data_IF_940476519521
#
_entry.id   IF_940476519521
#
_cell.length_a   1.000
_cell.length_b   1.000
_cell.length_c   1.000
_cell.angle_alpha   90.00
_cell.angle_beta   90.00
_cell.angle_gamma   90.00
#
_symmetry.space_group_name_H-M   'P 1'
#
loop_
_entity.id
_entity.type
_entity.pdbx_description
1 polymer ?
#
# COMPACT_ATOMS: atom_id res chain seq x y z
N UNK A 1 -3.84 41.74 30.83
CA UNK A 1 -4.39 40.42 30.33
C UNK A 1 -3.80 40.53 28.60
N UNK A 2 -3.43 41.66 27.70
CA UNK A 2 -3.10 41.57 26.35
C UNK A 2 -1.74 40.82 26.40
N UNK A 3 -0.53 40.04 27.42
CA UNK A 3 0.32 39.22 27.03
C UNK A 3 0.03 38.01 26.72
N UNK A 4 -0.91 37.30 27.87
CA UNK A 4 -1.66 36.05 27.95
C UNK A 4 -2.65 35.64 26.62
N UNK A 5 -3.05 36.22 25.81
CA UNK A 5 -3.83 36.20 24.56
C UNK A 5 -2.65 35.82 23.28
N UNK A 6 -1.51 36.96 23.65
CA UNK A 6 -0.52 36.25 22.26
C UNK A 6 0.28 35.49 22.75
N UNK A 7 0.73 34.74 24.16
CA UNK A 7 1.36 33.88 24.41
C UNK A 7 0.68 32.24 23.90
N UNK A 8 -1.29 32.18 23.98
CA UNK A 8 -1.98 31.37 23.97
C UNK A 8 -1.74 31.02 21.87
N UNK A 9 -1.87 32.90 21.77
CA UNK A 9 -2.05 32.34 19.97
C UNK A 9 -1.01 31.69 19.40
N UNK A 10 0.42 32.49 19.48
CA UNK A 10 1.40 31.80 19.10
C UNK A 10 1.57 30.35 19.81
N UNK A 11 1.32 29.65 20.66
CA UNK A 11 1.21 28.61 21.14
C UNK A 11 0.55 27.35 19.76
N UNK A 12 -0.96 27.88 19.90
CA UNK A 12 -1.53 27.26 18.95
C UNK A 12 -1.27 27.32 17.23
N UNK A 13 -0.87 27.91 17.22
CA UNK A 13 -0.28 28.42 15.36
C UNK A 13 1.18 27.71 15.26
N UNK A 14 1.78 27.54 16.31
CA UNK A 14 3.22 26.00 16.56
C UNK A 14 2.36 24.71 16.35
N UNK A 15 0.96 24.70 17.57
CA UNK A 15 1.02 23.30 17.56
C UNK A 15 0.53 22.82 15.90
N UNK A 16 -0.37 23.81 15.65
CA UNK A 16 -1.15 23.94 14.06
C UNK A 16 0.15 23.43 12.97
N UNK A 17 1.32 24.25 12.66
CA UNK A 17 2.36 24.14 11.98
C UNK A 17 3.31 22.91 11.93
N UNK A 18 3.73 22.51 13.50
CA UNK A 18 3.88 20.84 13.81
C UNK A 18 2.92 20.04 13.11
N UNK A 19 1.78 20.09 13.48
CA UNK A 19 1.01 19.06 12.76
C UNK A 19 0.98 19.18 11.05
N UNK A 20 0.99 19.92 11.01
CA UNK A 20 0.61 20.31 9.37
C UNK A 20 2.70 19.47 8.60
N UNK A 21 3.37 19.97 9.04
CA UNK A 21 4.57 19.58 9.04
C UNK A 21 4.91 18.14 9.27
N UNK A 22 4.74 17.35 10.28
CA UNK A 22 4.64 16.27 10.25
C UNK A 22 3.36 15.22 9.70
N UNK A 23 2.50 15.88 8.92
CA UNK A 23 1.52 15.03 8.44
C UNK A 23 2.66 14.71 6.73
N UNK A 24 3.05 16.02 6.35
CA UNK A 24 3.72 15.99 5.15
C UNK A 24 4.54 15.03 5.08
N UNK A 25 5.61 15.23 6.23
CA UNK A 25 6.44 14.39 6.03
C UNK A 25 6.16 12.87 6.10
N UNK A 26 5.03 12.57 7.16
CA UNK A 26 4.87 10.94 6.59
C UNK A 26 4.36 10.83 5.15
N UNK A 27 3.58 11.48 4.47
CA UNK A 27 3.04 11.29 3.11
C UNK A 27 4.21 11.09 1.91
N UNK A 28 5.67 11.71 1.94
CA UNK A 28 7.13 11.86 1.30
C UNK A 28 7.08 10.37 1.55
N UNK A 29 7.49 10.14 2.90
CA UNK A 29 8.39 9.08 3.33
C UNK A 29 7.86 7.50 2.24
N UNK A 30 6.76 7.83 2.14
CA UNK A 30 6.04 6.66 1.07
C UNK A 30 6.93 6.20 -0.21
N UNK A 31 6.33 7.75 -0.70
CA UNK A 31 6.70 8.22 -1.91
C UNK A 31 8.64 7.41 -2.59
N UNK A 32 9.29 7.37 -1.71
CA UNK A 32 10.87 7.15 -2.05
C UNK A 32 11.54 6.00 -1.60
N UNK A 33 10.22 5.17 -0.93
CA UNK A 33 10.34 2.96 -0.46
C UNK A 33 11.53 2.86 -2.26
N UNK A 34 12.73 2.35 -1.92
CA UNK A 34 13.10 1.88 -3.04
C UNK A 34 12.55 0.14 -3.32
N UNK A 35 11.72 -0.31 -2.13
CA UNK A 35 10.71 -1.17 -2.21
C UNK A 35 9.61 -1.24 -2.91
N UNK A 36 9.27 -0.18 -3.36
CA UNK A 36 8.02 0.06 -3.82
C UNK A 36 7.40 -0.46 -4.62
N UNK A 37 6.00 -1.48 -4.81
CA UNK A 37 5.70 -2.20 -5.89
C UNK A 37 6.07 -1.31 -7.46
N UNK A 38 5.55 -0.39 -8.01
CA UNK A 38 5.56 0.68 -8.94
C UNK A 38 6.99 0.23 -9.30
N UNK A 39 8.07 0.66 -8.46
CA UNK A 39 9.57 0.50 -8.34
C UNK A 39 10.18 -0.89 -8.63
N UNK A 40 9.47 -1.57 -7.88
CA UNK A 40 10.42 -2.86 -8.13
C UNK A 40 10.06 -3.87 -8.85
N UNK A 41 8.34 -3.94 -9.75
CA UNK A 41 7.95 -4.80 -10.32
C UNK A 41 6.74 -4.14 -11.15
N UNK A 42 7.09 -2.84 -12.18
CA UNK A 42 6.08 -2.20 -13.08
C UNK A 42 5.87 -2.76 -13.83
N UNK A 43 5.70 -3.93 -14.65
CA UNK A 43 5.35 -5.09 -15.24
C UNK A 43 3.88 -5.46 -14.88
N UNK A 44 3.90 -5.75 -13.76
CA UNK A 44 2.76 -6.46 -12.91
C UNK A 44 1.68 -5.63 -12.56
N UNK A 45 2.51 -4.33 -12.17
CA UNK A 45 1.41 -3.12 -11.25
C UNK A 45 1.17 -1.89 -12.22
N UNK A 46 0.14 -1.36 -12.17
CA UNK A 46 -0.63 -0.19 -13.29
C UNK A 46 -1.17 0.81 -11.91
N UNK A 47 -0.58 2.14 -12.12
CA UNK A 47 -0.71 3.58 -10.91
C UNK A 47 -2.21 3.77 -12.08
N UNK A 48 -3.27 3.40 -11.63
CA UNK A 48 -4.48 3.43 -11.81
C UNK A 48 -5.43 5.42 -11.19
N UNK A 49 -5.08 5.30 -10.07
CA UNK A 49 -5.42 6.57 -9.38
C UNK A 49 -4.46 6.79 -8.16
N UNK A 50 -3.91 7.98 -8.28
CA UNK A 50 -3.10 8.57 -6.81
C UNK A 50 -3.67 10.36 -6.49
N UNK A 51 -3.90 10.09 -5.27
CA UNK A 51 -4.40 11.43 -4.01
C UNK A 51 -4.07 11.27 -3.14
N UNK A 52 -4.01 12.55 -2.27
CA UNK A 52 -3.40 12.50 -1.03
C UNK A 52 -4.04 11.35 -0.48
N UNK A 53 -4.60 11.00 -0.64
CA UNK A 53 -5.64 9.92 0.15
C UNK A 53 -5.55 8.70 -0.33
N UNK A 54 -5.20 8.20 -1.22
CA UNK A 54 -5.24 6.56 -1.59
C UNK A 54 -4.56 6.93 -2.87
N UNK A 55 -4.07 5.61 -3.25
CA UNK A 55 -3.22 5.26 -4.64
C UNK A 55 -4.18 4.00 -4.47
N UNK A 56 -4.51 3.68 -5.80
CA UNK A 56 -5.50 2.47 -6.87
C UNK A 56 -4.39 1.92 -7.95
N UNK A 57 -3.96 0.47 -7.40
CA UNK A 57 -3.20 -0.09 -8.40
C UNK A 57 -3.84 -1.44 -9.05
N UNK A 58 -3.71 -1.62 -10.35
CA UNK A 58 -4.15 -2.66 -10.54
C UNK A 58 -2.94 -3.54 -10.93
N UNK A 59 -3.34 -4.96 -10.86
CA UNK A 59 -2.39 -5.59 -10.40
C UNK A 59 -2.67 -6.75 -11.31
N UNK A 60 -1.52 -7.50 -12.32
CA UNK A 60 -1.75 -8.65 -13.29
C UNK A 60 -0.32 -9.42 -13.00
N UNK A 61 -0.97 -10.51 -12.25
CA UNK A 61 0.36 -11.89 -12.00
C UNK A 61 0.30 -12.96 -12.35
N UNK A 62 0.99 -13.40 -13.56
CA UNK A 62 0.76 -14.65 -14.93
C UNK A 62 0.99 -15.60 -13.94
N UNK A 63 0.39 -16.76 -14.45
CA UNK A 63 0.61 -18.12 -13.54
C UNK A 63 2.13 -18.28 -13.71
N UNK A 64 2.47 -19.00 -12.75
CA UNK A 64 4.00 -19.37 -12.76
C UNK A 64 4.80 -18.09 -12.77
N UNK A 65 4.14 -16.63 -11.95
CA UNK A 65 5.68 -15.72 -11.60
C UNK A 65 5.48 -16.02 -10.26
N UNK A 66 6.92 -15.65 -9.66
CA UNK A 66 7.47 -15.32 -9.08
C UNK A 66 7.58 -14.07 -8.73
N UNK A 67 7.37 -13.17 -7.94
CA UNK A 67 7.57 -11.59 -7.60
C UNK A 67 8.85 -11.60 -7.08
N UNK A 68 9.46 -10.36 -7.54
CA UNK A 68 10.83 -9.59 -6.09
C UNK A 68 9.84 -9.60 -4.27
N UNK A 69 10.47 -9.33 -4.03
CA UNK A 69 10.34 -8.52 -2.52
C UNK A 69 9.54 -6.99 -2.98
N UNK A 70 9.00 -6.87 -2.24
CA UNK A 70 8.13 -5.70 -2.66
C UNK A 70 7.02 -5.03 -1.49
N UNK A 71 7.06 -3.95 -1.61
CA UNK A 71 6.21 -3.12 -0.32
C UNK A 71 4.68 -3.04 -1.03
N UNK A 72 3.47 -2.98 0.05
CA UNK A 72 2.26 -2.54 -0.30
C UNK A 72 2.13 -1.57 1.32
N UNK A 73 1.34 -0.40 0.69
CA UNK A 73 0.42 0.06 1.85
C UNK A 73 -0.76 -1.09 2.15
N UNK A 74 -1.53 -0.15 3.45
CA UNK A 74 -2.97 -1.27 4.00
C UNK A 74 -3.57 -0.96 3.24
N UNK A 75 -4.75 -1.31 3.04
CA UNK A 75 -6.23 -1.45 2.37
C UNK A 75 -6.76 -2.44 1.75
N UNK A 76 -7.79 -2.46 0.84
CA UNK A 76 -8.36 -3.28 0.40
C UNK A 76 -8.35 -3.87 -0.75
N UNK A 77 -8.73 -5.07 -1.04
CA UNK A 77 -7.69 -5.71 -3.02
C UNK A 77 -9.16 -5.93 -3.02
N UNK A 78 -9.64 -5.78 -5.07
CA UNK A 78 -11.02 -6.78 -5.26
C UNK A 78 -10.38 -7.58 -5.80
N UNK A 79 -10.73 -8.65 -6.23
CA UNK A 79 -10.10 -9.69 -6.76
C UNK A 79 -11.07 -10.13 -8.17
N UNK A 80 -10.21 -9.57 -9.20
CA UNK A 80 -11.08 -9.40 -10.99
C UNK A 80 -11.24 -10.88 -11.75
N UNK A 81 -10.54 -11.65 -11.04
CA UNK A 81 -9.95 -12.72 -11.49
C UNK A 81 -10.60 -13.85 -10.22
N UNK A 82 -10.30 -15.46 -10.62
CA UNK A 82 -10.43 -16.33 -9.71
C UNK A 82 -8.78 -16.65 -10.04
N UNK A 83 -7.79 -17.22 -8.72
CA UNK A 83 -6.46 -17.45 -8.71
C UNK A 83 -6.54 -17.96 -7.09
N UNK A 84 -5.27 -18.37 -7.45
CA UNK A 84 -4.07 -19.05 -6.66
C UNK A 84 -2.47 -19.08 -6.22
N UNK A 85 -2.83 -17.49 -5.17
CA UNK A 85 -1.81 -17.18 -4.97
C UNK A 85 -0.87 -18.08 -4.15
N UNK A 86 0.56 -18.16 -3.31
CA UNK A 86 1.18 -18.01 -2.22
C UNK A 86 1.96 -16.76 -2.18
N UNK A 87 1.88 -16.27 -0.59
CA UNK A 87 1.83 -15.03 -0.06
C UNK A 87 3.35 -15.11 0.89
N UNK A 88 4.24 -14.60 1.46
CA UNK A 88 5.13 -14.75 2.56
C UNK A 88 5.80 -13.41 3.15
N UNK A 89 5.25 -12.99 4.58
CA UNK A 89 5.66 -11.66 4.94
C UNK A 89 7.13 -12.06 5.38
N UNK A 90 8.18 -11.13 4.86
CA UNK A 90 9.38 -10.80 5.16
C UNK A 90 9.66 -9.92 6.61
N UNK A 91 10.99 -10.58 7.06
CA UNK A 91 11.84 -11.53 6.65
C UNK A 91 11.97 -12.96 6.80
N UNK A 92 10.64 -13.37 7.97
CA UNK A 92 11.15 -14.55 8.26
C UNK A 92 9.44 -15.23 8.12
N UNK A 93 8.54 -15.07 7.49
CA UNK A 93 7.46 -15.22 7.16
C UNK A 93 7.50 -16.39 6.62
N UNK A 94 6.50 -17.68 6.17
CA UNK A 94 6.29 -18.82 5.85
C UNK A 94 5.29 -18.27 4.71
N UNK A 95 5.81 -19.35 3.41
CA UNK A 95 4.51 -19.18 2.24
C UNK A 95 2.94 -19.26 2.87
N UNK A 96 2.24 -18.82 2.38
CA UNK A 96 1.09 -19.16 3.09
C UNK A 96 -0.17 -19.03 1.66
N UNK A 97 -0.54 -19.86 1.67
CA UNK A 97 -1.42 -20.31 0.41
C UNK A 97 -3.08 -19.30 0.62
N UNK A 98 -3.11 -18.86 -0.85
CA UNK A 98 -4.62 -17.63 -0.52
C UNK A 98 -5.24 -18.79 -1.80
N UNK A 99 -6.33 -18.84 -2.26
CA UNK A 99 -7.58 -19.03 -3.04
C UNK A 99 -8.28 -17.97 -2.84
N UNK A 100 -8.44 -17.33 -3.97
CA UNK A 100 -9.75 -16.06 -4.14
C UNK A 100 -10.30 -16.13 -5.43
N UNK A 101 -11.70 -16.11 -5.20
CA UNK A 101 -12.66 -16.33 -6.53
C UNK A 101 -12.88 -14.77 -6.86
N UNK A 102 -13.78 -14.76 -7.87
CA UNK A 102 -13.65 -12.95 -8.39
C UNK A 102 -15.16 -12.20 -7.61
N UNK A 103 -15.06 -11.76 -7.69
CA UNK A 103 -15.45 -10.48 -6.52
C UNK A 103 -15.49 -10.95 -5.08
N UNK A 104 -14.01 -11.57 -4.30
CA UNK A 104 -13.57 -11.58 -2.69
C UNK A 104 -13.19 -9.99 -2.93
N UNK A 105 -13.55 -9.58 -1.63
CA UNK A 105 -12.86 -8.47 -1.16
C UNK A 105 -12.36 -8.55 0.37
N UNK A 106 -10.96 -8.12 0.57
CA UNK A 106 -10.19 -8.76 1.61
C UNK A 106 -8.90 -7.13 1.91
N UNK A 107 -9.24 -7.63 3.26
CA UNK A 107 -8.22 -6.24 3.67
C UNK A 107 -6.64 -6.61 3.68
N UNK A 108 -6.10 -6.31 3.68
CA UNK A 108 -4.34 -6.01 3.86
C UNK A 108 -3.88 -5.16 4.55
N UNK A 109 -2.90 -5.22 5.99
CA UNK A 109 -1.74 -4.40 6.69
C UNK A 109 -1.01 -4.07 5.55
N UNK A 110 -0.45 -2.88 5.83
CA UNK A 110 0.85 -2.84 5.60
C UNK A 110 1.87 -3.74 5.56
N UNK A 111 2.75 -4.14 4.47
CA UNK A 111 4.20 -5.14 4.55
C UNK A 111 4.84 -5.26 3.59
N UNK A 112 5.94 -5.42 3.81
CA UNK A 112 6.70 -6.43 2.89
C UNK A 112 6.55 -7.80 2.75
N UNK A 113 6.46 -7.78 1.56
CA UNK A 113 6.36 -9.48 1.06
C UNK A 113 6.65 -9.90 -0.41
N UNK A 114 6.54 -10.76 -0.48
CA UNK A 114 6.96 -11.94 -1.44
C UNK A 114 5.79 -12.41 -1.85
N UNK A 115 5.35 -12.67 -3.39
CA UNK A 115 4.11 -13.45 -4.02
C UNK A 115 4.41 -14.33 -4.80
N UNK A 116 4.28 -15.53 -5.35
CA UNK A 116 3.80 -16.13 -6.30
C UNK A 116 2.64 -16.82 -6.44
N UNK A 117 2.56 -17.14 -8.13
CA UNK A 117 1.25 -17.38 -8.51
C UNK A 117 1.45 -19.04 -8.61
N UNK A 118 0.91 -19.67 -8.13
CA UNK A 118 1.01 -21.18 -8.29
C UNK A 118 -0.30 -21.41 -8.58
N UNK A 119 -1.22 -20.98 -9.23
CA UNK A 119 -2.40 -21.20 -9.85
C UNK A 119 -2.39 -21.79 -11.77
N UNK A 120 -3.32 -21.52 -12.08
CA UNK A 120 -3.60 -21.59 -13.58
C UNK A 120 -4.04 -20.78 -14.45
N UNK A 121 -4.58 -19.73 -13.45
CA UNK A 121 -5.15 -18.36 -14.22
C UNK A 121 -4.20 -16.91 -13.86
N UNK A 122 -4.06 -16.20 -14.87
CA UNK A 122 -3.53 -15.10 -14.42
C UNK A 122 -4.88 -14.29 -12.73
N UNK A 123 -3.52 -13.82 -12.25
CA UNK A 123 -4.32 -13.42 -10.57
C UNK A 123 -4.54 -11.43 -11.61
N UNK A 124 -5.83 -11.31 -11.62
CA UNK A 124 -5.99 -9.82 -11.92
C UNK A 124 -7.15 -9.01 -10.52
N UNK A 125 -6.27 -8.01 -9.82
CA UNK A 125 -6.85 -7.39 -8.74
C UNK A 125 -6.67 -6.00 -8.69
N UNK A 126 -7.71 -5.14 -8.11
CA UNK A 126 -7.36 -3.76 -8.15
C UNK A 126 -7.54 -3.29 -6.76
N UNK A 127 -6.30 -3.22 -6.15
CA UNK A 127 -5.71 -2.73 -4.65
C UNK A 127 -5.63 -0.96 -4.87
N UNK A 128 -7.38 -1.07 -3.34
CA UNK A 128 -6.84 0.22 -3.01
C UNK A 128 -6.12 0.53 -1.71
N UNK A 129 -5.00 0.97 -2.20
CA UNK A 129 -4.16 1.82 -0.66
C UNK A 129 -4.10 3.00 -0.25
N UNK A 130 -4.12 3.14 1.35
CA UNK A 130 -4.59 4.44 2.03
C UNK A 130 -3.63 5.65 2.72
N UNK A 131 -3.43 6.14 2.61
CA UNK A 131 -2.26 6.73 2.22
C UNK A 131 -1.88 7.61 3.67
N UNK A 132 -2.54 7.33 4.73
CA UNK A 132 -3.01 8.10 5.98
C UNK A 132 -3.15 6.43 6.87
#
# INVERSE_FOLDING_TARGET
MRSRRRRLVLLCLSIVATIVVVGWMRASAFQNDDLDVLKVIPENYKLVIDNPFVRVLEAHIPAGTEEKPHRHLRGISVCMTEYTLESRILPDGQWTRNERKLGTVYWSEASLHQVRNVGKTMSHTIRIELKY
#
